data_IF_579475139331
#
_entry.id   IF_579475139331
#
_cell.length_a   1.000
_cell.length_b   1.000
_cell.length_c   1.000
_cell.angle_alpha   90.00
_cell.angle_beta   90.00
_cell.angle_gamma   90.00
#
_symmetry.space_group_name_H-M   'P 1'
#
loop_
_entity.id
_entity.type
_entity.pdbx_description
1 polymer ?
#
# COMPACT_ATOMS: atom_id res chain seq x y z
N UNK A 1 18.24 1.54 2.90
CA UNK A 1 16.79 0.73 2.65
C UNK A 1 15.84 1.39 3.57
N UNK A 2 14.47 2.07 3.08
CA UNK A 2 13.39 2.55 3.63
C UNK A 2 12.80 1.35 3.64
N UNK A 3 11.88 1.32 5.20
CA UNK A 3 11.64 0.32 5.54
C UNK A 3 10.23 0.74 5.59
N UNK A 4 9.30 0.56 5.42
CA UNK A 4 7.82 0.84 5.59
C UNK A 4 7.75 0.07 6.48
N UNK A 5 6.41 0.37 7.48
CA UNK A 5 5.90 0.30 8.88
C UNK A 5 4.98 0.03 9.18
N UNK A 6 4.05 -0.70 9.45
CA UNK A 6 3.05 -1.03 9.78
C UNK A 6 2.20 -0.38 11.08
N UNK A 7 1.57 0.34 11.09
CA UNK A 7 0.55 0.66 12.51
C UNK A 7 -0.52 0.03 12.91
N UNK A 8 -1.07 -0.31 11.67
CA UNK A 8 -2.25 -1.07 12.04
C UNK A 8 -2.57 -2.16 11.10
N UNK A 9 -3.21 -3.36 11.25
CA UNK A 9 -3.92 -4.61 10.11
C UNK A 9 -4.68 -3.49 9.19
N UNK A 10 -4.42 -3.80 7.81
CA UNK A 10 -4.72 -3.15 6.37
C UNK A 10 -4.29 -2.72 5.27
N UNK A 11 -4.45 -1.77 4.50
CA UNK A 11 -4.06 -1.24 3.05
C UNK A 11 -3.07 -0.15 3.60
N UNK A 12 -2.29 0.40 2.89
CA UNK A 12 -1.66 1.51 2.58
C UNK A 12 -0.45 1.92 1.55
N UNK A 13 -0.40 3.24 1.39
CA UNK A 13 0.45 3.69 -0.01
C UNK A 13 1.90 3.37 0.34
N UNK A 14 1.86 2.76 -0.58
CA UNK A 14 3.71 3.05 -0.42
C UNK A 14 4.64 4.07 -0.96
N UNK A 15 5.14 4.58 0.33
CA UNK A 15 5.91 6.23 0.05
C UNK A 15 6.74 6.92 -1.16
N UNK A 16 6.99 5.56 -1.96
CA UNK A 16 7.97 5.74 -3.11
C UNK A 16 7.31 5.32 -4.40
N UNK A 17 5.94 4.50 -4.10
CA UNK A 17 5.38 4.47 -5.69
C UNK A 17 3.53 4.23 -5.54
N UNK A 18 3.36 4.74 -6.34
CA UNK A 18 1.68 5.12 -6.14
C UNK A 18 1.48 3.63 -7.31
N UNK A 19 2.41 2.87 -7.64
CA UNK A 19 2.04 1.45 -8.41
C UNK A 19 2.26 0.27 -7.30
N UNK A 20 2.03 0.41 -6.27
CA UNK A 20 2.45 -0.51 -4.77
C UNK A 20 1.51 -0.29 -3.72
N UNK A 21 1.58 -0.84 -3.15
CA UNK A 21 0.96 -0.69 -1.60
C UNK A 21 1.66 -1.64 -0.60
N UNK A 22 1.25 -1.52 0.58
CA UNK A 22 1.54 -2.50 1.58
C UNK A 22 0.53 -3.21 2.04
N UNK A 23 0.17 -4.42 2.40
CA UNK A 23 -0.66 -4.77 3.08
C UNK A 23 -0.06 -5.41 4.59
N UNK A 24 -0.71 -4.95 5.12
CA UNK A 24 -0.32 -5.02 7.03
C UNK A 24 -1.02 -6.12 7.60
N UNK A 25 -0.54 -7.28 7.99
CA UNK A 25 -0.84 -8.15 8.51
C UNK A 25 -0.11 -8.46 9.94
N UNK A 26 -1.38 -9.02 10.76
CA UNK A 26 -0.67 -9.40 12.17
C UNK A 26 0.53 -10.41 11.61
N UNK A 27 1.10 -9.77 12.64
CA UNK A 27 2.33 -10.87 13.31
C UNK A 27 2.65 -11.22 14.60
N UNK A 28 3.74 -11.81 14.88
CA UNK A 28 3.60 -11.64 16.37
C UNK A 28 3.81 -11.31 17.18
N UNK A 29 4.01 -10.75 18.74
CA UNK A 29 3.96 -9.91 19.58
C UNK A 29 3.59 -8.53 19.42
N UNK A 30 1.90 -8.80 18.64
CA UNK A 30 1.26 -7.93 18.58
C UNK A 30 1.67 -7.00 17.71
N UNK A 31 2.44 -7.51 16.79
CA UNK A 31 3.06 -6.41 15.56
C UNK A 31 2.07 -6.39 14.39
N UNK A 32 2.49 -6.07 13.09
CA UNK A 32 2.41 -6.15 11.91
C UNK A 32 3.44 -6.12 10.87
N UNK A 33 3.24 -7.20 10.06
CA UNK A 33 4.28 -7.26 8.95
C UNK A 33 3.46 -6.36 7.56
N UNK A 34 4.55 -5.87 7.26
CA UNK A 34 4.40 -5.43 5.58
C UNK A 34 4.32 -5.74 4.53
N UNK A 35 3.43 -6.79 3.38
CA UNK A 35 3.64 -7.31 2.37
C UNK A 35 4.12 -6.46 1.00
N UNK A 36 4.94 -6.02 0.34
CA UNK A 36 4.52 -5.18 -0.74
C UNK A 36 3.69 -5.73 -1.90
N UNK A 37 2.68 -4.94 -2.49
CA UNK A 37 1.91 -5.71 -3.20
C UNK A 37 2.16 -4.84 -4.54
N UNK A 38 1.92 -5.49 -6.11
CA UNK A 38 1.83 -4.27 -6.85
C UNK A 38 0.12 -4.21 -7.36
N UNK A 39 -0.52 -2.83 -8.04
CA UNK A 39 -1.52 -2.99 -8.72
C UNK A 39 -1.25 -3.20 -10.24
N UNK A 40 -2.22 -4.09 -10.39
CA UNK A 40 -1.97 -4.32 -11.81
C UNK A 40 -1.63 -2.93 -13.01
N UNK A 41 -1.63 -3.33 -14.15
CA UNK A 41 -1.08 -2.12 -15.08
C UNK A 41 -2.19 -1.58 -15.39
N UNK A 42 -1.78 0.07 -15.64
CA UNK A 42 -2.84 0.98 -15.64
C UNK A 42 -3.52 1.14 -14.53
N UNK A 43 -3.09 0.92 -12.80
CA UNK A 43 -4.05 1.20 -11.86
C UNK A 43 -2.92 1.43 -10.82
N UNK A 44 -3.33 2.16 -10.24
CA UNK A 44 -2.78 2.78 -9.03
C UNK A 44 -3.99 2.56 -7.58
N UNK A 45 -2.51 2.74 -6.25
CA UNK A 45 -3.61 2.78 -4.99
C UNK A 45 -4.26 3.78 -5.03
N UNK A 46 -5.46 3.88 -4.65
CA UNK A 46 -6.32 4.82 -4.09
C UNK A 46 -6.34 4.76 -2.59
N UNK A 47 -5.71 5.78 -1.97
CA UNK A 47 -5.86 5.24 -0.10
C UNK A 47 -7.20 5.35 0.54
N UNK A 48 -7.90 5.96 -0.40
CA UNK A 48 -9.29 6.47 0.42
C UNK A 48 -10.36 5.25 0.37
N UNK A 49 -10.36 5.06 -1.62
CA UNK A 49 -10.91 3.60 -1.36
C UNK A 49 -10.65 2.61 -0.57
N UNK A 50 -9.18 2.47 -0.75
CA UNK A 50 -8.45 1.25 -0.15
C UNK A 50 -8.47 0.01 -1.69
N UNK A 51 -8.42 0.55 -2.83
CA UNK A 51 -8.32 -0.75 -3.97
C UNK A 51 -7.20 0.05 -5.05
N UNK A 52 -6.37 -1.00 -5.85
CA UNK A 52 -5.96 -0.17 -7.08
C UNK A 52 -7.38 0.16 -8.15
N UNK A 53 -7.55 1.35 -8.33
CA UNK A 53 -8.12 2.31 -9.22
C UNK A 53 -7.38 2.79 -10.27
N UNK A 54 -8.38 3.33 -11.54
CA UNK A 54 -7.62 3.77 -12.40
C UNK A 54 -6.91 5.14 -12.14
N UNK A 55 -5.19 4.88 -13.12
CA UNK A 55 -4.17 5.43 -12.54
C UNK A 55 -4.38 6.58 -13.17
N UNK A 56 -5.63 7.42 -14.08
CA UNK A 56 -5.36 8.98 -14.30
C UNK A 56 -6.66 9.36 -13.25
N UNK A 57 -7.50 8.55 -12.66
CA UNK A 57 -7.66 9.48 -10.88
C UNK A 57 -7.33 9.40 -9.86
N UNK A 58 -5.82 8.84 -10.07
CA UNK A 58 -4.79 9.44 -8.76
C UNK A 58 -3.94 9.73 -9.43
N UNK A 59 -3.75 10.86 -8.62
CA UNK A 59 -2.72 12.33 -8.77
C UNK A 59 -1.60 11.73 -8.11
N UNK A 60 -0.29 11.63 -8.30
CA UNK A 60 0.84 11.03 -7.87
C UNK A 60 1.72 11.67 -8.36
N UNK A 61 2.55 12.65 -7.49
CA UNK A 61 3.91 13.19 -7.37
C UNK A 61 4.71 13.47 -6.39
#
# INVERSE_FOLDING_TARGET
KIQFQCKALGLFAAPNSCEHFYICVPADNYEFRPILMNCPAGTRFDSDLKICNHAYLIDCD
#
